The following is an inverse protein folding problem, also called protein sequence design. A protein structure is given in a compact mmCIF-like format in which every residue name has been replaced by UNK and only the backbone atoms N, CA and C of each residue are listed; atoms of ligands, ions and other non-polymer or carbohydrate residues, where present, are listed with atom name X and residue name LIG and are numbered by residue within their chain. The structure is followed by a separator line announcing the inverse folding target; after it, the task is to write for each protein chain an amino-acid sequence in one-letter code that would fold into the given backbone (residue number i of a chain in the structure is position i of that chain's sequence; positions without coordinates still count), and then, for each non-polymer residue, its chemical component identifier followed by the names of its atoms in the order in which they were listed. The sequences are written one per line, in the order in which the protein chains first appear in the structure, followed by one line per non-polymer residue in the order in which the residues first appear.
data_IF_811531589668
#
_entry.id   IF_811531589668
#
_cell.length_a   1.000
_cell.length_b   1.000
_cell.length_c   1.000
_cell.angle_alpha   90.00
_cell.angle_beta   90.00
_cell.angle_gamma   90.00
#
_symmetry.space_group_name_H-M   'P 1'
#
loop_
_entity.id
_entity.type
_entity.pdbx_description
1 polymer ?
#
# COMPACT_ATOMS: atom_id res chain seq x y z
N UNK A 1 -25.25 11.16 -4.09
CA UNK A 1 -24.29 10.12 -3.34
C UNK A 1 -24.50 8.48 -3.76
N UNK A 2 -24.07 8.23 -4.48
CA UNK A 2 -23.83 6.77 -4.98
C UNK A 2 -23.68 5.28 -4.43
N UNK A 3 -24.84 4.57 -4.03
CA UNK A 3 -24.82 3.77 -2.99
C UNK A 3 -23.06 2.99 -2.55
N UNK A 4 -22.63 3.02 -3.29
CA UNK A 4 -20.86 2.10 -2.97
C UNK A 4 -19.89 3.12 -2.39
N UNK A 5 -20.54 4.20 -1.88
CA UNK A 5 -19.63 6.06 -1.44
C UNK A 5 -19.76 5.34 -0.13
N UNK A 6 -21.54 5.65 0.18
CA UNK A 6 -22.11 4.86 1.09
C UNK A 6 -21.51 3.60 2.11
N UNK A 7 -21.04 2.68 1.22
CA UNK A 7 -20.66 1.11 1.83
C UNK A 7 -18.74 1.23 2.02
N UNK A 8 -18.12 2.41 1.34
CA UNK A 8 -17.06 2.61 1.66
C UNK A 8 -16.78 3.50 3.31
N UNK A 9 -17.77 4.67 3.15
CA UNK A 9 -17.47 5.21 4.38
C UNK A 9 -17.93 4.83 5.51
N UNK A 10 -19.03 3.70 5.40
CA UNK A 10 -19.44 2.89 6.19
C UNK A 10 -18.45 1.90 7.09
N UNK A 11 -17.07 1.20 6.46
CA UNK A 11 -16.32 0.47 6.44
C UNK A 11 -15.19 1.19 6.99
N UNK A 12 -14.98 2.66 6.45
CA UNK A 12 -13.91 2.95 7.10
C UNK A 12 -14.32 3.86 8.53
N UNK A 13 -15.63 4.03 9.15
CA UNK A 13 -16.59 4.40 9.98
C UNK A 13 -16.17 2.59 11.20
N UNK A 14 -16.26 1.55 10.62
CA UNK A 14 -15.93 0.30 11.25
C UNK A 14 -14.30 0.40 11.47
N UNK A 15 -13.41 0.53 10.50
CA UNK A 15 -12.12 0.90 10.51
C UNK A 15 -11.61 1.68 12.03
N UNK A 16 -11.95 2.86 11.66
CA UNK A 16 -11.66 3.98 12.97
C UNK A 16 -12.50 3.34 14.65
N UNK A 17 -13.11 2.62 14.60
CA UNK A 17 -13.80 1.88 15.61
C UNK A 17 -12.70 0.78 16.54
N UNK A 18 -11.70 0.32 15.78
CA UNK A 18 -10.86 -1.10 15.53
C UNK A 18 -9.40 -0.02 15.78
N UNK A 19 -9.29 0.96 15.56
CA UNK A 19 -7.58 1.77 15.73
C UNK A 19 -7.97 2.39 17.26
N UNK A 20 -6.42 2.01 17.60
CA UNK A 20 -6.37 2.52 18.94
C UNK A 20 -5.52 3.73 18.86
N UNK A 21 -5.24 4.36 20.12
CA UNK A 21 -5.17 5.93 19.73
C UNK A 21 -3.59 6.25 18.90
N UNK A 22 -2.60 5.14 19.59
CA UNK A 22 -1.13 4.39 18.90
C UNK A 22 -1.62 4.22 17.11
N UNK A 23 -2.41 3.77 17.16
CA UNK A 23 -2.84 3.35 15.44
C UNK A 23 -3.03 4.74 14.72
N UNK A 24 -3.89 5.37 15.36
CA UNK A 24 -4.34 6.81 14.84
C UNK A 24 -3.09 7.83 14.67
N UNK A 25 -2.63 7.72 15.68
CA UNK A 25 -1.32 8.67 16.07
C UNK A 25 -0.26 8.40 14.86
N UNK A 26 0.34 7.03 14.32
CA UNK A 26 0.76 6.69 13.47
C UNK A 26 0.44 6.66 11.99
N UNK A 27 -0.80 6.29 11.57
CA UNK A 27 -1.64 6.83 10.43
C UNK A 27 -1.27 8.16 10.42
N UNK A 28 -1.63 8.68 11.40
CA UNK A 28 -1.68 10.64 11.25
C UNK A 28 -0.31 11.17 10.56
N UNK A 29 0.95 10.13 11.18
CA UNK A 29 2.02 10.22 10.70
C UNK A 29 2.44 9.75 9.10
N UNK A 30 2.11 8.60 8.83
CA UNK A 30 2.04 8.30 7.75
C UNK A 30 0.87 8.84 6.60
N UNK A 31 0.16 9.73 6.74
CA UNK A 31 -1.01 10.22 6.08
C UNK A 31 0.06 11.36 5.14
N UNK A 32 0.31 12.23 6.19
CA UNK A 32 1.45 13.24 5.72
C UNK A 32 0.60 14.55 5.68
N UNK A 33 1.14 15.72 5.29
CA UNK A 33 0.28 17.37 5.32
C UNK A 33 -0.09 17.34 3.65
N UNK A 34 0.17 16.85 2.88
CA UNK A 34 -0.02 16.84 1.34
C UNK A 34 -1.57 15.68 0.97
N UNK A 35 -2.01 15.45 2.00
CA UNK A 35 -3.17 14.69 1.26
C UNK A 35 -4.51 15.29 2.54
N UNK A 36 -3.82 15.63 3.52
CA UNK A 36 -4.59 16.02 4.66
C UNK A 36 -4.04 17.94 5.20
N UNK A 37 -5.60 18.10 5.35
CA UNK A 37 -4.67 19.69 6.12
C UNK A 37 -4.06 19.65 7.75
N UNK A 38 -2.81 19.63 7.81
CA UNK A 38 -2.07 19.62 8.93
C UNK A 38 -2.66 19.94 10.31
N UNK A 39 -3.95 20.70 10.42
CA UNK A 39 -4.42 21.11 11.70
C UNK A 39 -5.38 20.02 11.83
N UNK A 40 -5.98 18.84 10.93
CA UNK A 40 -6.68 18.22 11.27
C UNK A 40 -5.66 16.83 11.60
N UNK A 41 -4.30 17.10 11.32
CA UNK A 41 -3.32 15.70 11.54
C UNK A 41 -2.65 15.83 13.28
N UNK A 42 -2.90 17.64 13.25
CA UNK A 42 -2.17 17.63 14.46
C UNK A 42 -3.16 17.36 15.84
N UNK A 43 -4.31 17.97 15.53
CA UNK A 43 -5.35 17.25 16.43
C UNK A 43 -5.38 15.41 17.29
N UNK A 44 -4.97 15.04 16.32
CA UNK A 44 -5.08 13.73 16.54
C UNK A 44 -3.42 12.95 17.06
N UNK A 45 -2.12 13.82 16.40
CA UNK A 45 -1.21 13.70 16.48
C UNK A 45 -0.56 13.77 18.05
N UNK A 46 -1.64 14.81 18.69
CA UNK A 46 -1.22 15.09 20.26
C UNK A 46 -1.42 13.38 21.46
N UNK A 47 -2.88 12.81 20.98
CA UNK A 47 -2.91 12.11 22.07
C UNK A 47 -3.90 10.56 20.91
N UNK A 48 -4.10 10.95 20.05
CA UNK A 48 -4.95 10.06 19.31
C UNK A 48 -6.41 9.51 19.86
N UNK A 49 -7.01 10.44 20.25
CA UNK A 49 -8.26 10.66 20.91
C UNK A 49 -9.42 10.55 20.11
N UNK A 50 -8.64 12.05 18.85
CA UNK A 50 -10.11 12.27 17.79
C UNK A 50 -10.17 10.98 16.93
N UNK A 51 -11.67 11.22 16.52
CA UNK A 51 -11.63 10.33 15.27
C UNK A 51 -11.21 10.60 14.21
N UNK A 52 -10.25 9.66 12.85
CA UNK A 52 -10.13 9.62 11.80
C UNK A 52 -11.01 9.90 10.87
N UNK A 53 -12.36 10.59 10.97
CA UNK A 53 -13.45 10.74 9.89
C UNK A 53 -13.35 11.92 9.56
N UNK A 54 -12.78 13.10 9.53
CA UNK A 54 -12.39 14.21 8.93
C UNK A 54 -10.85 14.01 8.16
N UNK A 55 -10.22 13.01 9.00
CA UNK A 55 -9.43 12.59 7.78
C UNK A 55 -9.83 11.46 6.33
N UNK A 56 -10.61 10.98 6.68
CA UNK A 56 -11.15 9.79 5.72
C UNK A 56 -11.79 10.65 4.84
N UNK A 57 -12.82 11.46 5.24
CA UNK A 57 -13.32 13.29 4.09
C UNK A 57 -12.50 13.57 3.33
N UNK A 58 -11.58 14.26 4.04
CA UNK A 58 -9.97 14.71 3.35
C UNK A 58 -9.88 13.93 1.92
N UNK A 59 -9.05 12.53 2.29
CA UNK A 59 -8.47 11.89 1.24
C UNK A 59 -9.71 11.41 0.05
N UNK A 60 -10.73 11.40 0.70
CA UNK A 60 -12.10 11.61 -0.13
C UNK A 60 -12.07 12.45 -1.53
N UNK A 61 -11.86 13.63 -0.68
CA UNK A 61 -11.55 15.08 -1.52
C UNK A 61 -11.10 15.15 -2.02
N UNK A 62 -9.82 14.56 -2.02
CA UNK A 62 -8.66 14.47 -2.61
C UNK A 62 -8.32 13.36 -3.51
N UNK A 63 -9.20 12.18 -3.78
CA UNK A 63 -9.27 11.04 -4.25
C UNK A 63 -8.10 10.29 -4.30
N UNK A 64 -7.68 10.38 -2.81
CA UNK A 64 -6.80 9.27 -2.28
C UNK A 64 -6.97 8.26 -2.48
N UNK A 65 -8.20 8.02 -1.85
CA UNK A 65 -9.32 6.93 -1.82
C UNK A 65 -10.69 7.07 -2.13
N UNK A 66 -10.87 6.35 -2.74
CA UNK A 66 -12.10 5.66 -3.80
C UNK A 66 -12.67 4.41 -3.52
N UNK A 67 -14.08 4.10 -4.09
CA UNK A 67 -14.91 3.12 -3.60
C UNK A 67 -14.26 1.83 -4.51
N UNK A 68 -13.19 1.87 -5.73
CA UNK A 68 -12.60 1.06 -6.65
C UNK A 68 -10.67 1.06 -6.10
N UNK A 69 -10.54 1.92 -5.08
CA UNK A 69 -9.26 2.47 -4.99
C UNK A 69 -8.55 2.69 -3.53
N UNK A 70 -8.84 1.52 -2.54
CA UNK A 70 -8.47 1.63 -1.41
C UNK A 70 -6.70 1.29 -1.16
N UNK A 71 -5.99 0.94 -1.85
CA UNK A 71 -4.81 0.76 -1.93
C UNK A 71 -3.59 1.80 -1.22
N UNK A 72 -4.63 3.03 -1.21
CA UNK A 72 -3.18 4.29 -0.39
C UNK A 72 -3.51 3.31 1.10
N UNK A 73 -5.01 3.07 1.52
CA UNK A 73 -5.01 2.48 3.00
C UNK A 73 -4.74 1.50 3.36
N UNK A 74 -4.87 0.21 2.47
CA UNK A 74 -4.12 -0.91 2.49
C UNK A 74 -2.52 -0.73 2.98
N UNK A 75 -2.03 0.03 1.88
CA UNK A 75 -0.69 0.58 2.39
C UNK A 75 -0.08 0.92 3.54
N UNK A 76 -1.13 2.22 4.11
CA UNK A 76 -0.54 2.73 5.38
C UNK A 76 -1.26 2.13 6.19
N UNK A 77 -2.39 1.19 6.46
CA UNK A 77 -2.40 0.63 7.33
C UNK A 77 -1.79 -1.08 7.62
N UNK A 78 -1.11 -1.24 6.58
CA UNK A 78 0.04 -2.50 6.61
C UNK A 78 1.45 -2.10 7.02
N UNK A 79 1.81 -0.47 7.31
CA UNK A 79 2.90 -0.21 7.39
C UNK A 79 2.61 -0.22 8.97
N UNK A 80 1.23 0.33 9.92
CA UNK A 80 0.97 0.38 11.15
C UNK A 80 0.87 -1.41 11.91
N UNK A 81 1.08 -2.62 10.82
CA UNK A 81 1.32 -3.94 11.36
C UNK A 81 -0.74 -4.20 11.56
N UNK A 82 -1.43 -3.45 11.08
CA UNK A 82 -2.71 -3.21 11.51
C UNK A 82 -3.54 -4.46 10.17
N UNK A 83 -3.06 -5.53 10.32
CA UNK A 83 -3.13 -6.81 9.33
C UNK A 83 -5.00 -7.14 8.92
N UNK A 84 -5.42 -6.94 10.24
CA UNK A 84 -6.95 -7.59 10.01
C UNK A 84 -7.92 -6.41 9.40
N UNK A 85 -7.32 -5.00 9.29
CA UNK A 85 -8.19 -4.01 9.48
C UNK A 85 -8.01 -4.10 7.45
N UNK A 86 -6.64 -4.13 6.96
CA UNK A 86 -5.90 -4.92 5.93
C UNK A 86 -6.75 -5.43 4.96
N UNK A 87 -7.05 -7.45 5.66
CA UNK A 87 -7.82 -8.21 4.97
C UNK A 87 -9.24 -7.32 5.16
N UNK A 88 -9.62 -6.77 5.68
CA UNK A 88 -11.40 -6.08 6.16
C UNK A 88 -11.45 -5.23 4.49
N UNK A 89 -10.13 -3.99 4.39
CA UNK A 89 -10.47 -3.40 3.04
C UNK A 89 -9.91 -4.07 1.86
N UNK A 90 -9.44 -5.22 1.72
CA UNK A 90 -9.58 -6.21 0.51
C UNK A 90 -10.73 -7.02 0.39
N UNK A 91 -11.41 -7.51 1.43
CA UNK A 91 -12.67 -7.90 1.23
C UNK A 91 -13.83 -6.86 0.72
N UNK A 92 -13.60 -5.64 1.29
CA UNK A 92 -14.56 -4.63 0.18
C UNK A 92 -14.31 -4.76 -1.42
N UNK A 93 -13.05 -4.54 -1.49
CA UNK A 93 -12.50 -4.08 -2.70
C UNK A 93 -11.63 -5.40 -3.22
N UNK A 94 -12.32 -6.51 -3.76
CA UNK A 94 -12.07 -7.79 -4.25
C UNK A 94 -11.42 -7.77 -5.74
N UNK A 95 -10.70 -6.18 -5.69
CA UNK A 95 -10.05 -6.42 -7.11
C UNK A 95 -9.31 -7.60 -7.46
N UNK A 96 -8.80 -8.41 -8.57
CA UNK A 96 -8.14 -8.75 -8.59
C UNK A 96 -7.19 -8.43 -8.22
N UNK A 97 -6.13 -8.94 -6.95
CA UNK A 97 -4.78 -8.95 -7.14
C UNK A 97 -3.87 -9.53 -8.20
N UNK A 98 -3.46 -9.15 -9.53
CA UNK A 98 -3.28 -9.71 -10.12
C UNK A 98 -1.70 -9.23 -9.75
N UNK A 99 -1.28 -10.30 -8.75
CA UNK A 99 0.15 -10.63 -9.12
C UNK A 99 0.78 -10.67 -9.88
N UNK A 100 1.20 -9.79 -10.89
CA UNK A 100 2.00 -9.17 -12.10
C UNK A 100 2.73 -10.99 -11.31
N UNK A 101 3.06 -11.78 -11.92
CA UNK A 101 3.89 -13.01 -11.89
C UNK A 101 5.16 -12.31 -12.39
N UNK A 102 6.20 -12.23 -11.59
CA UNK A 102 7.40 -11.93 -12.44
C UNK A 102 7.81 -13.40 -12.77
N UNK A 103 7.95 -13.22 -14.37
CA UNK A 103 9.09 -14.38 -14.72
C UNK A 103 10.45 -14.51 -14.24
N UNK A 104 10.00 -15.35 -12.87
CA UNK A 104 11.37 -15.66 -12.17
C UNK A 104 11.76 -17.15 -12.97
N UNK A 105 12.22 -16.79 -14.13
CA UNK A 105 12.71 -17.95 -15.06
C UNK A 105 13.51 -18.33 -13.68
N UNK A 106 13.29 -19.74 -13.12
CA UNK A 106 14.15 -20.74 -12.84
C UNK A 106 14.68 -21.53 -13.90
N UNK A 107 15.86 -21.98 -14.44
CA UNK A 107 17.00 -22.47 -14.98
C UNK A 107 17.88 -22.91 -14.37
N UNK A 108 17.20 -24.13 -12.79
CA UNK A 108 18.26 -24.84 -12.51
C UNK A 108 19.13 -25.93 -13.35
N UNK A 109 19.90 -26.29 -12.90
CA UNK A 109 20.84 -27.79 -13.69
C UNK A 109 21.52 -27.05 -14.59
N UNK A 110 22.70 -27.05 -15.14
CA UNK A 110 23.67 -28.46 -14.52
C UNK A 110 25.19 -27.93 -14.87
N UNK A 111 26.01 -28.26 -13.59
CA UNK A 111 27.51 -28.28 -14.16
C UNK A 111 28.27 -29.44 -14.44
N UNK A 112 29.01 -29.12 -15.79
CA UNK A 112 29.98 -30.35 -15.82
C UNK A 112 30.70 -29.59 -16.92
N UNK A 113 31.76 -28.95 -16.69
CA UNK A 113 32.97 -29.83 -17.05
C UNK A 113 33.49 -30.29 -18.40
N UNK A 114 33.79 -29.32 -19.49
CA UNK A 114 35.45 -30.18 -19.77
C UNK A 114 35.41 -29.43 -21.49
N UNK A 115 36.82 -29.01 -21.48
CA UNK A 115 37.82 -28.40 -22.16
C UNK A 115 37.86 -28.94 -23.89
N UNK A 116 38.00 -27.69 -24.42
CA UNK A 116 38.89 -27.42 -25.93
C UNK A 116 39.09 -26.21 -26.24
N UNK A 117 40.44 -25.85 -26.21
CA UNK A 117 40.97 -25.49 -27.31
C UNK A 117 40.53 -24.98 -28.74
N UNK A 118 40.89 -23.92 -28.98
CA UNK A 118 41.66 -23.82 -29.88
C UNK A 118 41.94 -21.79 -30.58
N UNK A 119 42.67 -21.24 -30.71
CA UNK A 119 43.30 -20.31 -31.15
C UNK A 119 42.41 -19.35 -32.39
N UNK A 120 41.96 -18.02 -32.21
CA UNK A 120 42.40 -17.67 -33.45
C UNK A 120 42.62 -16.13 -33.31
N UNK A 121 44.15 -15.50 -33.58
CA UNK A 121 44.74 -14.05 -34.01
C UNK A 121 43.54 -12.95 -34.19
N UNK A 122 43.92 -11.87 -33.71
CA UNK A 122 43.41 -10.40 -34.42
C UNK A 122 45.09 -10.13 -34.28
N UNK A 123 45.25 -10.08 -35.97
CA UNK A 123 46.00 -9.26 -36.88
C UNK A 123 45.95 -7.62 -36.68
N UNK A 124 47.15 -6.77 -36.40
CA UNK A 124 46.95 -5.22 -36.11
C UNK A 124 48.19 -5.19 -37.43
N UNK A 125 47.61 -4.62 -38.71
CA UNK A 125 48.57 -3.52 -39.64
C UNK A 125 47.28 -2.59 -40.03
N UNK A 126 48.31 -1.38 -41.02
CA UNK A 126 49.63 -0.78 -41.12
C UNK A 126 49.42 -0.04 -40.00
#
# INVERSE_FOLDING_TARGET
MERSDFRLRTLLLQIDRHLTNTDRQRLCFLIGCEDVPRRLLDVIAKDGSASMTDIWESLFDRRKITTNNVNYLIERLGNIERFDLVELLKNYCPLPFSLATIPSTETTSEAKQRRAHSDLFIRFDP
#
